data_IF_428771643323
#
_entry.id   IF_428771643323
#
_cell.length_a   1.000
_cell.length_b   1.000
_cell.length_c   1.000
_cell.angle_alpha   90.00
_cell.angle_beta   90.00
_cell.angle_gamma   90.00
#
_symmetry.space_group_name_H-M   'P 1'
#
loop_
_entity.id
_entity.type
_entity.pdbx_description
1 polymer ?
#
# COMPACT_ATOMS: atom_id res chain seq x y z
N UNK A 1 -10.90 -36.21 42.78
CA UNK A 1 -9.87 -36.28 41.00
C UNK A 1 -11.56 -35.65 40.09
N UNK A 2 -11.25 -34.58 39.88
CA UNK A 2 -12.11 -33.78 38.63
C UNK A 2 -12.01 -33.70 37.77
N UNK A 3 -12.34 -34.56 36.64
CA UNK A 3 -11.80 -34.67 35.55
C UNK A 3 -12.53 -33.04 34.71
N UNK A 4 -11.73 -32.31 34.56
CA UNK A 4 -11.81 -31.26 33.85
C UNK A 4 -12.28 -31.60 32.05
N UNK A 5 -13.61 -31.35 31.81
CA UNK A 5 -14.33 -31.47 30.68
C UNK A 5 -13.75 -30.44 29.70
N UNK A 6 -12.80 -31.28 28.91
CA UNK A 6 -12.27 -30.37 27.65
C UNK A 6 -13.65 -29.35 26.30
N UNK A 7 -13.47 -28.31 26.65
CA UNK A 7 -14.82 -27.63 26.23
C UNK A 7 -14.40 -28.13 24.43
N UNK A 8 -15.50 -28.59 23.84
CA UNK A 8 -15.41 -28.46 22.50
C UNK A 8 -15.40 -27.60 21.25
N UNK A 9 -15.73 -26.62 21.98
CA UNK A 9 -15.43 -24.96 21.31
C UNK A 9 -13.42 -24.82 21.35
N UNK A 10 -13.39 -24.64 21.86
CA UNK A 10 -11.36 -24.67 22.25
C UNK A 10 -11.05 -25.30 21.22
N UNK A 11 -11.22 -26.90 21.19
CA UNK A 11 -10.53 -27.79 19.86
C UNK A 11 -10.82 -27.13 18.73
N UNK A 12 -12.46 -26.71 18.50
CA UNK A 12 -12.85 -25.99 17.45
C UNK A 12 -11.94 -25.00 16.73
N UNK A 13 -11.25 -24.11 17.84
CA UNK A 13 -11.02 -22.84 17.69
C UNK A 13 -9.23 -23.15 17.53
N UNK A 14 -8.61 -24.28 17.52
CA UNK A 14 -7.54 -25.02 17.80
C UNK A 14 -7.22 -25.06 16.68
N UNK A 15 -7.94 -26.39 15.73
CA UNK A 15 -7.96 -26.82 14.48
C UNK A 15 -8.64 -25.29 13.26
N UNK A 16 -9.20 -24.61 13.55
CA UNK A 16 -9.33 -23.47 12.59
C UNK A 16 -8.16 -22.35 12.70
N UNK A 17 -7.73 -22.84 13.31
CA UNK A 17 -6.32 -21.73 13.43
C UNK A 17 -4.70 -22.46 12.68
N UNK A 18 -4.94 -24.14 12.69
CA UNK A 18 -3.60 -24.69 12.06
C UNK A 18 -4.11 -25.17 10.30
N UNK A 19 -5.73 -24.70 10.33
CA UNK A 19 -5.74 -24.26 8.73
C UNK A 19 -5.98 -22.94 8.08
N UNK A 20 -5.21 -21.92 8.67
CA UNK A 20 -4.98 -20.65 8.07
C UNK A 20 -3.77 -20.82 7.57
N UNK A 21 -3.66 -20.20 6.38
CA UNK A 21 -2.55 -19.93 5.65
C UNK A 21 -1.13 -19.12 6.26
N UNK A 22 0.04 -19.70 6.43
CA UNK A 22 1.28 -18.79 6.93
C UNK A 22 1.71 -18.25 5.98
N UNK A 23 1.46 -16.97 6.32
CA UNK A 23 2.33 -15.64 5.33
C UNK A 23 3.63 -15.22 5.83
N UNK A 24 4.41 -15.19 5.20
CA UNK A 24 5.66 -14.12 5.14
C UNK A 24 5.77 -13.24 4.39
N UNK A 25 6.04 -11.91 5.17
CA UNK A 25 5.41 -10.42 4.48
C UNK A 25 7.05 -9.71 4.63
N UNK A 26 7.41 -9.34 3.24
CA UNK A 26 8.71 -9.29 2.79
C UNK A 26 9.02 -7.79 3.41
N UNK A 27 10.14 -6.94 3.82
CA UNK A 27 10.56 -5.96 4.00
C UNK A 27 10.13 -4.89 2.15
N UNK A 28 9.09 -3.73 2.70
CA UNK A 28 8.83 -3.42 0.93
C UNK A 28 9.74 -2.27 0.37
N UNK A 29 10.23 -2.17 -0.96
CA UNK A 29 11.31 -1.79 -1.31
C UNK A 29 10.50 -0.14 -1.46
N UNK A 30 11.72 0.37 -2.07
CA UNK A 30 11.44 2.09 -3.18
C UNK A 30 12.28 1.64 -4.30
N UNK A 31 10.83 1.94 -5.21
CA UNK A 31 10.82 1.84 -6.51
C UNK A 31 11.12 3.59 -7.16
N UNK A 32 11.66 4.27 -6.28
CA UNK A 32 12.09 5.71 -6.54
C UNK A 32 13.31 6.13 -5.88
N UNK A 33 13.92 7.34 -6.29
CA UNK A 33 15.33 7.68 -5.84
C UNK A 33 14.61 9.24 -4.52
N UNK A 34 14.92 8.80 -3.71
CA UNK A 34 14.85 9.90 -2.65
C UNK A 34 16.26 10.26 -2.52
N UNK A 35 16.58 11.53 -2.55
CA UNK A 35 17.89 12.19 -2.69
C UNK A 35 18.13 13.20 -1.21
N UNK A 36 17.00 13.70 -0.82
CA UNK A 36 16.59 14.74 0.25
C UNK A 36 15.61 14.68 1.69
N UNK A 37 15.87 14.94 2.13
CA UNK A 37 15.31 14.46 3.34
C UNK A 37 14.18 15.12 3.37
N UNK A 38 13.73 16.62 2.66
CA UNK A 38 13.03 17.68 3.01
C UNK A 38 12.11 16.88 1.88
N UNK A 39 12.15 15.95 0.79
CA UNK A 39 11.21 14.54 0.33
C UNK A 39 9.97 14.07 1.37
N UNK A 40 10.81 13.47 2.07
CA UNK A 40 9.90 12.89 3.19
C UNK A 40 9.36 13.31 4.21
N UNK A 41 9.77 14.27 4.98
CA UNK A 41 10.03 15.04 6.45
C UNK A 41 10.00 16.41 6.32
N UNK A 42 9.27 16.83 6.99
CA UNK A 42 9.63 18.46 7.06
C UNK A 42 11.18 18.39 8.02
N UNK A 43 11.91 19.32 7.13
CA UNK A 43 13.25 20.04 7.77
C UNK A 43 13.19 21.06 7.97
N UNK A 44 13.77 21.72 9.57
CA UNK A 44 13.61 23.12 9.69
C UNK A 44 15.45 23.56 10.05
N UNK A 45 16.31 22.32 9.48
CA UNK A 45 17.88 23.20 9.71
C UNK A 45 18.38 22.46 8.51
N UNK A 46 19.42 23.30 8.22
CA UNK A 46 20.18 22.96 7.26
C UNK A 46 21.22 21.77 7.35
N UNK A 47 21.05 20.59 7.09
CA UNK A 47 22.32 19.42 7.05
C UNK A 47 23.16 19.43 6.35
N UNK A 48 24.17 19.19 6.68
CA UNK A 48 25.49 18.30 5.88
C UNK A 48 25.28 17.50 4.79
N UNK A 49 25.60 17.26 3.69
CA UNK A 49 25.15 16.34 2.79
C UNK A 49 25.50 15.09 3.53
N UNK A 50 26.54 14.77 4.22
CA UNK A 50 26.56 13.22 4.28
C UNK A 50 26.00 12.48 5.52
N UNK A 51 25.61 13.89 6.38
CA UNK A 51 24.48 13.47 7.40
C UNK A 51 23.49 13.39 6.66
N UNK A 52 22.52 14.81 5.51
CA UNK A 52 21.55 14.47 5.13
C UNK A 52 21.34 13.23 4.63
N UNK A 53 21.99 12.50 3.87
CA UNK A 53 22.59 10.71 3.34
C UNK A 53 21.91 9.77 3.99
N UNK A 54 22.71 10.04 5.16
CA UNK A 54 22.95 9.00 6.34
C UNK A 54 21.23 9.05 6.77
N UNK A 55 20.22 10.02 7.17
CA UNK A 55 19.05 10.22 7.61
C UNK A 55 18.22 10.23 6.85
N UNK A 56 18.06 10.11 5.55
CA UNK A 56 17.54 9.88 4.35
C UNK A 56 17.31 8.13 3.98
N UNK A 57 18.57 7.49 4.33
CA UNK A 57 18.70 6.17 4.55
C UNK A 57 18.11 5.54 5.72
N UNK A 58 18.24 6.05 6.65
CA UNK A 58 17.49 5.89 8.03
C UNK A 58 15.96 5.80 7.92
N UNK A 59 15.25 7.06 7.58
CA UNK A 59 14.21 7.26 7.57
C UNK A 59 13.23 6.39 6.20
N UNK A 60 14.00 6.42 5.18
CA UNK A 60 13.35 5.16 4.49
C UNK A 60 13.74 3.64 4.81
N UNK A 61 14.69 3.21 5.45
CA UNK A 61 13.82 1.71 6.11
C UNK A 61 13.13 1.87 7.23
N UNK A 62 12.68 3.35 8.20
CA UNK A 62 11.75 2.88 8.90
C UNK A 62 10.68 3.08 7.94
N UNK A 63 10.42 3.75 7.13
CA UNK A 63 9.14 3.78 6.28
C UNK A 63 8.93 2.67 5.76
N UNK A 64 9.87 1.85 4.89
CA UNK A 64 9.90 0.19 4.65
C UNK A 64 9.70 -0.83 5.22
N UNK A 65 9.41 -0.22 7.31
CA UNK A 65 9.72 -1.02 8.15
C UNK A 65 7.46 -0.84 8.81
N UNK A 66 7.29 0.38 8.91
CA UNK A 66 6.31 0.91 8.78
C UNK A 66 5.26 0.20 7.97
N UNK A 67 5.05 0.37 6.53
CA UNK A 67 4.69 -0.06 5.64
C UNK A 67 4.35 -1.72 5.43
N UNK A 68 5.46 -2.47 6.10
CA UNK A 68 5.19 -3.74 6.10
C UNK A 68 4.72 -4.41 7.60
N UNK A 69 4.77 -3.28 8.60
CA UNK A 69 3.79 -3.40 9.57
C UNK A 69 2.23 -3.04 9.82
N UNK A 70 1.99 -1.92 8.87
CA UNK A 70 0.62 -1.62 8.97
C UNK A 70 -0.08 -2.96 8.43
N UNK A 71 0.78 -3.17 7.06
CA UNK A 71 0.03 -4.43 6.45
C UNK A 71 -0.01 -5.55 7.28
N UNK A 72 0.92 -5.44 8.13
CA UNK A 72 0.77 -7.20 9.10
C UNK A 72 -0.29 -6.99 9.63
N UNK A 73 -0.27 -5.15 11.08
CA UNK A 73 -1.72 -5.56 11.33
C UNK A 73 -2.47 -5.20 11.11
N UNK A 74 -3.20 -4.96 9.71
CA UNK A 74 -4.40 -4.93 9.25
C UNK A 74 -4.85 -6.68 8.83
N UNK A 75 -4.16 -7.08 8.12
CA UNK A 75 -4.11 -8.74 8.00
C UNK A 75 -4.89 -9.33 9.14
N UNK A 76 -3.54 -9.17 10.02
CA UNK A 76 -4.28 -9.77 11.79
C UNK A 76 -4.99 -9.48 12.17
N UNK A 77 -5.76 -8.07 11.55
CA UNK A 77 -6.82 -8.05 11.95
C UNK A 77 -8.43 -8.92 11.79
N UNK A 78 -7.94 -9.36 10.46
CA UNK A 78 -9.23 -10.25 9.36
C UNK A 78 -9.09 -11.57 10.27
N UNK A 79 -7.98 -11.92 11.31
CA UNK A 79 -7.88 -13.27 11.51
C UNK A 79 -7.89 -14.48 10.57
N UNK A 80 -7.74 -14.22 8.50
CA UNK A 80 -7.48 -15.26 7.55
C UNK A 80 -6.06 -15.85 7.55
N UNK A 81 -5.24 -15.71 8.80
CA UNK A 81 -3.53 -15.42 8.31
C UNK A 81 -3.08 -15.93 9.79
N UNK A 82 -1.75 -17.37 9.49
CA UNK A 82 -0.91 -16.76 10.80
C UNK A 82 0.37 -16.22 9.85
N UNK A 83 1.11 -15.41 10.72
CA UNK A 83 2.22 -14.68 10.15
C UNK A 83 3.63 -15.48 10.60
N UNK A 84 4.49 -15.42 10.05
CA UNK A 84 5.87 -15.35 10.42
C UNK A 84 6.31 -14.02 10.63
N UNK A 85 7.40 -14.30 11.75
CA UNK A 85 8.08 -13.30 12.61
C UNK A 85 8.85 -12.84 11.53
N UNK A 86 8.89 -11.06 11.70
CA UNK A 86 9.73 -10.23 10.46
C UNK A 86 11.30 -11.20 10.86
N UNK A 87 11.94 -11.06 12.13
CA UNK A 87 13.04 -10.93 11.97
C UNK A 87 13.68 -13.34 11.12
N UNK A 88 12.96 -13.76 11.36
CA UNK A 88 12.68 -15.06 10.66
C UNK A 88 12.67 -14.93 8.97
N UNK A 89 11.51 -14.26 8.87
CA UNK A 89 11.76 -14.18 7.46
C UNK A 89 12.98 -12.97 6.74
N UNK A 90 13.31 -11.92 7.71
CA UNK A 90 14.37 -11.22 6.97
C UNK A 90 16.01 -11.82 7.30
N UNK A 91 15.75 -12.70 7.85
CA UNK A 91 17.37 -13.69 8.28
C UNK A 91 17.24 -14.48 6.63
N UNK A 92 16.02 -15.02 6.32
CA UNK A 92 15.89 -16.05 5.19
C UNK A 92 16.29 -15.36 3.92
N UNK A 93 15.23 -13.63 4.18
CA UNK A 93 15.51 -12.80 2.77
C UNK A 93 17.38 -12.56 2.19
N UNK A 94 17.68 -12.25 3.47
CA UNK A 94 19.38 -11.93 3.49
C UNK A 94 20.36 -13.11 3.33
N UNK A 95 19.78 -14.23 3.45
CA UNK A 95 20.60 -15.59 3.53
C UNK A 95 20.36 -16.03 2.01
N UNK A 96 18.98 -15.69 0.99
CA UNK A 96 18.66 -15.82 -0.69
C UNK A 96 18.94 -14.30 -1.16
N UNK A 97 19.77 -13.43 -0.46
CA UNK A 97 20.57 -12.19 -1.36
C UNK A 97 18.89 -11.57 -2.12
N UNK A 98 17.97 -11.49 -1.31
CA UNK A 98 16.36 -11.26 -1.63
C UNK A 98 16.62 -9.56 -1.53
N UNK A 99 16.77 -8.76 -1.98
CA UNK A 99 16.28 -7.00 -1.50
C UNK A 99 15.08 -6.66 -1.51
N UNK A 100 14.55 -5.82 -0.81
CA UNK A 100 13.36 -4.86 -0.61
C UNK A 100 12.98 -4.62 -1.91
N UNK A 101 11.26 -5.07 -1.49
CA UNK A 101 10.70 -4.51 -3.01
C UNK A 101 11.12 -5.67 -4.23
N UNK A 102 12.19 -6.58 -4.30
CA UNK A 102 12.65 -7.39 -5.30
C UNK A 102 10.97 -8.35 -5.42
N UNK A 103 10.95 -8.96 -6.11
CA UNK A 103 9.73 -10.46 -6.35
C UNK A 103 10.81 -11.00 -6.58
N UNK A 104 10.19 -11.99 -5.46
CA UNK A 104 10.78 -13.48 -5.58
C UNK A 104 11.40 -14.46 -6.87
N UNK A 105 11.92 -14.98 -7.17
CA UNK A 105 11.91 -16.23 -8.04
C UNK A 105 11.15 -17.79 -7.42
N UNK A 106 10.77 -18.63 -8.04
CA UNK A 106 10.19 -19.63 -7.78
C UNK A 106 10.97 -20.21 -6.81
N UNK A 107 12.76 -20.51 -6.82
CA UNK A 107 13.42 -21.29 -6.02
C UNK A 107 13.27 -20.50 -4.37
N UNK A 108 13.75 -19.27 -4.60
CA UNK A 108 13.56 -18.06 -3.03
C UNK A 108 12.05 -18.79 -2.77
N UNK A 109 10.77 -18.67 -3.15
CA UNK A 109 9.84 -18.73 -2.49
C UNK A 109 9.43 -20.75 -2.07
N UNK A 110 10.26 -21.51 -2.60
CA UNK A 110 10.54 -22.48 -2.04
C UNK A 110 11.21 -23.03 -0.69
N UNK A 111 12.61 -22.01 -0.95
CA UNK A 111 13.10 -21.93 0.03
C UNK A 111 12.25 -20.94 1.53
N UNK A 112 11.65 -20.48 1.43
CA UNK A 112 10.71 -19.70 2.14
C UNK A 112 9.30 -20.77 2.62
N UNK A 113 8.97 -21.35 2.16
CA UNK A 113 8.10 -22.51 2.09
C UNK A 113 9.28 -23.92 3.24
N UNK A 114 10.09 -24.38 2.60
CA UNK A 114 10.93 -24.77 3.11
C UNK A 114 11.76 -24.87 4.99
N UNK A 115 11.77 -23.80 4.65
CA UNK A 115 12.57 -23.17 6.33
C UNK A 115 11.21 -22.55 7.05
N UNK A 116 10.54 -22.12 6.80
CA UNK A 116 9.70 -20.83 7.41
C UNK A 116 8.19 -21.94 7.62
N UNK A 117 7.73 -22.48 6.84
CA UNK A 117 6.54 -23.24 6.59
C UNK A 117 5.92 -22.37 5.68
N UNK A 118 6.13 -20.98 4.83
CA UNK A 118 5.40 -20.29 4.63
C UNK A 118 4.40 -20.71 3.38
N UNK A 119 2.59 -20.89 3.66
CA UNK A 119 2.47 -20.94 2.30
C UNK A 119 2.05 -19.39 1.16
N UNK A 120 2.26 -18.15 1.85
CA UNK A 120 2.14 -17.51 0.79
C UNK A 120 3.30 -16.65 1.21
N UNK A 121 4.11 -15.78 0.34
CA UNK A 121 5.08 -14.72 0.35
C UNK A 121 4.71 -13.33 -0.05
N UNK A 122 4.66 -12.23 0.66
CA UNK A 122 4.12 -10.60 0.11
C UNK A 122 5.23 -10.44 0.03
N UNK A 123 5.23 -9.59 -1.30
CA UNK A 123 6.19 -8.61 -1.65
C UNK A 123 6.15 -7.62 -1.86
N UNK A 124 6.55 -6.26 -1.98
CA UNK A 124 6.08 -4.86 -2.22
C UNK A 124 6.71 -3.91 -2.67
N UNK A 125 6.16 -2.43 -3.15
CA UNK A 125 7.10 -1.71 -3.60
C UNK A 125 6.54 -0.07 -3.41
N UNK A 126 7.11 0.61 -2.98
CA UNK A 126 6.33 2.12 -2.73
C UNK A 126 7.32 2.57 -3.80
N UNK A 127 6.29 3.00 -4.85
CA UNK A 127 6.61 3.71 -5.89
C UNK A 127 6.36 5.29 -5.82
N UNK A 128 5.73 5.38 -5.31
CA UNK A 128 5.15 7.22 -5.44
C UNK A 128 5.48 7.27 -3.80
N UNK A 129 6.42 8.21 -2.93
CA UNK A 129 6.45 9.03 -1.62
C UNK A 129 6.75 10.51 -1.60
N UNK A 130 5.19 11.06 -1.62
CA UNK A 130 5.59 12.73 -1.42
C UNK A 130 6.19 13.67 -2.57
N UNK A 131 6.66 12.37 -3.02
CA UNK A 131 6.96 13.51 -4.90
C UNK A 131 6.10 13.71 -5.89
N UNK A 132 5.24 14.54 -6.24
CA UNK A 132 4.55 14.79 -7.30
C UNK A 132 4.95 14.73 -8.60
N UNK A 133 4.64 13.95 -9.22
CA UNK A 133 5.41 13.76 -10.68
C UNK A 133 4.34 15.18 -10.99
N UNK A 134 4.63 15.51 -12.46
CA UNK A 134 4.27 16.66 -13.06
C UNK A 134 3.31 16.18 -14.32
N UNK A 135 3.75 14.89 -14.85
CA UNK A 135 2.61 14.58 -15.44
C UNK A 135 1.41 14.05 -14.75
N UNK A 136 1.27 14.03 -13.26
CA UNK A 136 0.18 13.39 -13.12
C UNK A 136 -0.63 15.46 -12.56
N UNK A 137 -0.11 16.13 -12.19
CA UNK A 137 -0.29 17.31 -12.42
C UNK A 137 -1.17 17.82 -13.51
N UNK A 138 -0.11 17.81 -14.68
CA UNK A 138 -1.03 18.15 -16.22
C UNK A 138 -1.86 17.31 -16.58
N UNK A 139 -1.91 15.61 -15.48
CA UNK A 139 -3.03 14.85 -16.13
C UNK A 139 -4.30 15.21 -15.65
N UNK A 140 -4.16 15.62 -14.37
CA UNK A 140 -5.15 16.10 -13.71
C UNK A 140 -5.71 17.22 -14.04
N UNK A 141 -4.96 18.52 -14.45
CA UNK A 141 -5.42 19.49 -14.82
C UNK A 141 -6.26 19.62 -16.44
N UNK A 142 -5.43 18.65 -17.06
CA UNK A 142 -6.43 18.62 -18.18
C UNK A 142 -7.28 17.82 -18.54
N UNK A 143 -7.82 16.84 -17.57
CA UNK A 143 -8.70 16.15 -17.44
C UNK A 143 -10.01 16.85 -16.97
N UNK A 144 -9.58 18.05 -15.68
CA UNK A 144 -10.28 18.81 -14.81
C UNK A 144 -10.88 19.84 -16.08
N UNK A 145 -9.97 20.55 -16.60
CA UNK A 145 -10.26 21.37 -17.79
C UNK A 145 -11.25 20.98 -18.98
N UNK A 146 -11.13 19.61 -19.28
CA UNK A 146 -11.87 18.92 -20.54
C UNK A 146 -13.26 18.78 -20.28
N UNK A 147 -13.01 17.97 -18.47
CA UNK A 147 -14.69 18.14 -17.95
C UNK A 147 -15.55 19.52 -18.17
N UNK A 148 -14.86 20.60 -17.44
CA UNK A 148 -15.34 21.40 -17.33
C UNK A 148 -15.90 22.06 -18.92
N UNK A 149 -15.21 22.25 -19.88
CA UNK A 149 -15.10 22.68 -21.49
C UNK A 149 -16.57 21.71 -22.07
N UNK A 150 -16.52 20.60 -21.80
CA UNK A 150 -17.56 19.51 -22.03
C UNK A 150 -18.87 20.02 -21.46
N UNK A 151 -19.09 19.98 -20.29
CA UNK A 151 -20.59 20.71 -19.72
C UNK A 151 -20.32 22.10 -20.00
N UNK A 152 -19.62 22.99 -19.82
CA UNK A 152 -19.86 24.14 -20.41
C UNK A 152 -19.87 24.42 -21.80
N UNK A 153 -19.72 23.43 -22.78
CA UNK A 153 -20.12 23.36 -24.62
C UNK A 153 -21.71 22.79 -24.54
N UNK A 154 -21.77 21.73 -23.58
CA UNK A 154 -23.14 21.31 -23.62
C UNK A 154 -24.43 22.76 -23.13
N UNK A 155 -23.64 23.26 -21.97
CA UNK A 155 -24.87 24.18 -21.53
C UNK A 155 -24.68 25.40 -22.60
N UNK A 156 -24.15 25.89 -22.97
CA UNK A 156 -23.82 26.92 -24.09
C UNK A 156 -24.28 26.68 -25.45
N UNK A 157 -24.44 25.64 -26.01
CA UNK A 157 -25.02 24.85 -27.56
C UNK A 157 -23.44 25.33 -28.26
N UNK A 158 -22.05 24.76 -27.68
CA UNK A 158 -20.97 25.27 -28.11
C UNK A 158 -20.51 26.23 -28.80
N UNK A 159 -21.10 27.71 -27.77
CA UNK A 159 -20.53 29.01 -28.32
C UNK A 159 -18.85 28.84 -28.00
N UNK A 160 -17.87 29.14 -29.03
CA UNK A 160 -17.06 29.28 -28.84
C UNK A 160 -16.62 30.65 -27.97
N UNK A 161 -17.04 31.59 -28.03
CA UNK A 161 -16.22 32.80 -27.54
C UNK A 161 -16.54 32.22 -25.73
N UNK A 162 -17.76 31.58 -25.07
CA UNK A 162 -17.64 31.15 -23.53
C UNK A 162 -16.66 30.38 -23.31
N UNK A 163 -16.71 29.15 -24.51
CA UNK A 163 -15.45 27.72 -23.91
C UNK A 163 -13.94 28.58 -24.17
N UNK A 164 -13.65 29.71 -25.03
CA UNK A 164 -12.19 30.22 -24.64
C UNK A 164 -12.07 30.62 -23.73
N UNK A 165 -13.09 31.54 -23.04
CA UNK A 165 -13.06 31.84 -22.16
C UNK A 165 -13.06 31.23 -20.32
N UNK A 166 -13.95 30.42 -20.68
CA UNK A 166 -13.88 29.23 -19.62
C UNK A 166 -12.28 28.66 -19.58
N UNK A 167 -11.81 28.29 -20.48
CA UNK A 167 -10.56 27.58 -20.76
C UNK A 167 -9.21 28.32 -20.42
N UNK A 168 -9.73 29.76 -20.70
CA UNK A 168 -8.71 30.84 -19.98
C UNK A 168 -8.85 31.02 -18.88
N UNK A 169 -10.07 31.15 -18.17
CA UNK A 169 -10.21 31.22 -16.52
C UNK A 169 -9.60 29.75 -16.00
N UNK A 170 -9.92 28.55 -16.26
CA UNK A 170 -9.57 27.92 -15.72
C UNK A 170 -7.82 27.81 -15.93
N UNK A 171 -7.50 28.09 -16.96
CA UNK A 171 -5.68 28.12 -16.85
C UNK A 171 -5.45 29.02 -15.92
N UNK A 172 -5.62 30.00 -15.82
CA UNK A 172 -5.60 31.15 -14.47
C UNK A 172 -5.94 30.76 -12.84
N UNK A 173 -6.76 29.89 -13.24
CA UNK A 173 -7.09 29.24 -11.46
C UNK A 173 -6.95 28.71 -11.46
N UNK A 174 -7.36 27.21 -11.82
CA UNK A 174 -6.91 25.62 -11.86
C UNK A 174 -4.58 25.54 -12.00
N UNK A 175 -4.30 26.53 -12.57
CA UNK A 175 -3.32 26.15 -12.49
C UNK A 175 -1.83 26.31 -11.11
N UNK A 176 -2.20 27.38 -10.71
CA UNK A 176 -1.72 27.86 -9.27
C UNK A 176 -1.94 26.39 -8.45
N UNK A 177 -3.72 25.99 -8.42
CA UNK A 177 -4.20 25.37 -7.92
C UNK A 177 -3.09 23.61 -7.95
N UNK A 178 -2.98 23.46 -9.35
CA UNK A 178 -2.14 22.28 -9.26
C UNK A 178 -0.78 22.15 -9.49
N UNK A 179 -0.18 23.05 -9.69
CA UNK A 179 1.05 23.34 -9.89
C UNK A 179 1.60 24.14 -8.76
N UNK A 180 0.74 24.91 -7.46
CA UNK A 180 1.62 25.32 -6.50
C UNK A 180 1.31 24.36 -5.38
N UNK A 181 0.98 22.90 -5.70
CA UNK A 181 1.35 22.08 -4.64
C UNK A 181 0.05 21.40 -3.99
N UNK A 182 -1.32 21.97 -5.01
CA UNK A 182 -2.27 21.17 -4.22
C UNK A 182 -2.65 20.98 -2.77
N UNK A 183 -2.88 22.89 -3.12
CA UNK A 183 -3.47 22.73 -1.44
C UNK A 183 -4.77 23.16 -0.69
N UNK A 184 -5.52 22.05 -0.58
CA UNK A 184 -7.08 21.71 -0.38
C UNK A 184 -7.21 22.24 1.10
N UNK A 185 -8.12 23.14 1.56
CA UNK A 185 -7.96 23.35 3.11
C UNK A 185 -6.59 23.42 3.94
N UNK A 186 -5.66 23.75 2.87
CA UNK A 186 -4.81 24.39 4.05
C UNK A 186 -3.77 23.11 4.14
N UNK A 187 -3.92 22.07 3.30
CA UNK A 187 -2.99 20.77 3.32
C UNK A 187 -2.13 20.45 2.48
N UNK A 188 -1.38 20.19 2.02
CA UNK A 188 -0.45 19.98 0.53
C UNK A 188 -1.21 18.77 0.67
N UNK A 189 -1.49 18.21 -0.91
CA UNK A 189 -1.66 17.26 -1.65
C UNK A 189 -0.25 16.11 -1.54
N UNK A 190 0.30 14.66 -1.11
CA UNK A 190 0.96 14.01 -0.59
C UNK A 190 0.96 12.80 -1.43
N UNK A 191 1.23 12.65 -2.28
CA UNK A 191 0.83 10.89 -3.07
C UNK A 191 1.44 10.20 -2.03
N UNK A 192 1.33 8.90 -2.12
CA UNK A 192 2.08 7.75 -1.49
C UNK A 192 0.86 7.23 -2.49
N UNK A 193 1.74 6.09 -3.27
CA UNK A 193 1.69 4.80 -4.20
C UNK A 193 2.39 3.74 -3.76
N UNK A 194 1.32 2.71 -3.93
CA UNK A 194 2.76 1.30 -3.32
C UNK A 194 1.72 0.22 -4.46
N UNK A 195 2.34 -0.50 -4.53
CA UNK A 195 2.60 -1.92 -5.18
C UNK A 195 2.19 -3.05 -4.71
N UNK A 196 1.59 -4.35 -3.85
CA UNK A 196 2.07 -5.50 -3.65
C UNK A 196 1.54 -6.62 -4.14
N UNK A 197 1.94 -7.66 -4.11
CA UNK A 197 1.74 -8.80 -4.60
C UNK A 197 2.14 -10.41 -3.58
N UNK A 198 1.18 -11.12 -4.10
CA UNK A 198 0.88 -12.15 -3.01
C UNK A 198 1.23 -13.55 -3.85
N UNK A 199 2.13 -14.35 -3.22
CA UNK A 199 3.11 -15.41 -4.48
C UNK A 199 2.67 -17.12 -2.90
N UNK A 200 2.20 -17.65 -3.74
CA UNK A 200 1.98 -19.25 -3.64
C UNK A 200 3.67 -20.05 -3.73
N UNK A 201 3.97 -20.63 -2.46
CA UNK A 201 4.97 -20.67 -2.24
C UNK A 201 5.46 -22.21 -3.34
N UNK A 202 4.32 -23.46 -3.05
CA UNK A 202 4.58 -23.98 -3.95
C UNK A 202 4.94 -24.31 -5.83
N UNK A 203 4.19 -23.47 -6.81
CA UNK A 203 3.65 -23.18 -8.05
C UNK A 203 4.66 -22.28 -8.20
N UNK A 204 4.65 -21.06 -7.00
CA UNK A 204 5.68 -20.03 -7.46
C UNK A 204 4.86 -18.63 -8.23
N UNK A 205 3.62 -18.58 -8.28
CA UNK A 205 2.79 -17.58 -9.24
C UNK A 205 2.31 -16.71 -8.27
N UNK A 206 2.04 -15.43 -9.23
CA UNK A 206 1.12 -14.75 -8.01
C UNK A 206 -0.22 -15.30 -8.40
N UNK A 207 -1.01 -15.21 -7.04
CA UNK A 207 -2.39 -15.41 -6.37
C UNK A 207 -2.97 -13.64 -6.33
N UNK A 208 -2.40 -12.82 -6.08
CA UNK A 208 -2.84 -11.65 -5.67
C UNK A 208 -2.02 -10.47 -6.04
N UNK A 209 -2.61 -9.81 -7.18
CA UNK A 209 -1.49 -8.60 -7.09
C UNK A 209 -2.60 -6.85 -7.20
N UNK A 210 -2.28 -5.90 -6.20
CA UNK A 210 -2.91 -5.30 -6.06
C UNK A 210 -1.75 -3.55 -6.44
N UNK A 211 -2.54 -2.45 -6.68
CA UNK A 211 -1.71 -1.14 -6.87
C UNK A 211 -2.89 -0.40 -6.45
N UNK A 212 -2.29 0.19 -5.28
CA UNK A 212 -3.18 1.85 -4.66
C UNK A 212 -2.46 3.05 -4.11
N UNK A 213 -3.19 3.81 -4.04
CA UNK A 213 -2.50 5.13 -4.15
C UNK A 213 -3.72 6.22 -3.05
N UNK A 214 -3.39 6.61 -2.70
CA UNK A 214 -3.78 7.66 -1.73
C UNK A 214 -2.69 9.31 -1.76
N UNK A 215 -3.05 10.21 -2.00
CA UNK A 215 -2.90 11.76 -1.96
C UNK A 215 -3.36 12.49 -1.04
N UNK A 216 -4.70 12.29 -0.01
CA UNK A 216 -5.06 12.98 0.37
C UNK A 216 -6.16 12.36 1.58
N UNK A 217 -5.61 11.98 2.67
CA UNK A 217 -6.46 10.90 3.71
C UNK A 217 -7.35 11.73 4.53
N UNK A 218 -7.78 12.81 3.86
CA UNK A 218 -8.87 13.40 4.84
C UNK A 218 -9.77 13.35 6.20
N UNK A 219 -10.50 12.17 5.77
CA UNK A 219 -11.20 11.99 6.89
C UNK A 219 -10.01 11.58 8.06
N UNK A 220 -9.16 11.38 8.18
CA UNK A 220 -7.72 10.92 9.36
C UNK A 220 -7.15 12.43 10.02
N UNK A 221 -6.63 12.82 8.84
CA UNK A 221 -6.27 14.18 8.90
C UNK A 221 -6.84 15.16 9.73
N UNK A 222 -8.62 14.78 9.28
CA UNK A 222 -9.26 16.29 9.77
C UNK A 222 -9.25 15.84 11.64
N UNK A 223 -8.60 14.44 12.24
CA UNK A 223 -9.35 14.50 13.66
C UNK A 223 -7.83 14.64 14.28
N UNK A 224 -6.93 15.06 13.63
CA UNK A 224 -5.31 15.96 14.19
C UNK A 224 -5.39 16.91 14.51
N UNK A 225 -5.15 17.54 15.72
CA UNK A 225 -4.46 18.91 15.98
C UNK A 225 -3.94 19.72 14.77
N UNK A 226 -4.05 20.82 14.47
CA UNK A 226 -4.16 22.02 13.56
C UNK A 226 -2.61 21.88 13.01
N UNK A 227 -1.55 21.88 14.07
CA UNK A 227 -0.40 21.93 14.70
C UNK A 227 0.73 20.83 14.15
N UNK A 228 0.03 19.50 14.00
CA UNK A 228 0.28 18.57 13.39
C UNK A 228 -0.53 18.66 12.40
N UNK A 229 -1.19 18.02 11.78
CA UNK A 229 -1.42 18.27 10.38
C UNK A 229 -1.19 18.92 8.92
N UNK A 230 -0.22 19.75 9.01
CA UNK A 230 0.60 20.48 8.64
C UNK A 230 2.03 19.91 8.38
N UNK A 231 2.11 19.18 8.90
CA UNK A 231 3.47 18.15 8.93
C UNK A 231 3.09 16.98 7.91
N UNK A 232 4.74 17.13 6.95
CA UNK A 232 4.58 16.34 6.00
C UNK A 232 4.82 14.69 6.00
N UNK A 233 5.59 14.47 7.06
CA UNK A 233 5.57 13.39 7.56
C UNK A 233 4.15 12.72 8.18
N UNK A 234 3.68 13.08 8.87
CA UNK A 234 2.03 12.71 9.21
C UNK A 234 0.90 12.72 8.28
N UNK A 235 1.26 13.57 6.99
CA UNK A 235 0.38 13.33 5.97
C UNK A 235 0.54 12.00 4.91
N UNK A 236 2.05 12.24 4.65
CA UNK A 236 2.55 10.31 4.31
C UNK A 236 2.60 9.97 4.82
N UNK A 237 2.23 9.21 6.39
CA UNK A 237 2.05 8.29 7.24
C UNK A 237 0.24 8.26 6.98
N UNK A 238 -0.16 8.51 6.97
CA UNK A 238 -1.50 8.85 6.67
C UNK A 238 -1.74 7.79 5.43
N UNK A 239 -1.47 8.93 4.38
CA UNK A 239 -1.84 7.55 2.99
C UNK A 239 -1.17 6.53 2.96
N UNK A 240 -0.04 6.45 3.89
CA UNK A 240 0.78 4.65 3.36
C UNK A 240 -0.42 3.78 4.06
N UNK A 241 -0.98 4.44 5.60
CA UNK A 241 -1.95 4.02 6.52
C UNK A 241 -3.32 3.33 5.62
N UNK A 242 -3.77 4.42 4.81
CA UNK A 242 -4.99 4.17 4.04
C UNK A 242 -4.73 2.77 3.13
N UNK A 243 -3.30 2.83 2.15
CA UNK A 243 -3.00 2.35 1.26
C UNK A 243 -3.25 0.84 1.99
N UNK A 244 -2.22 0.75 3.37
CA UNK A 244 -1.87 -0.60 3.43
C UNK A 244 -3.52 -1.59 4.25
N UNK A 245 -4.26 -0.23 4.15
CA UNK A 245 -6.00 -1.03 5.28
C UNK A 245 -6.12 -1.27 3.35
N UNK A 246 -6.35 -0.51 2.38
CA UNK A 246 -6.78 -1.08 1.32
C UNK A 246 -6.30 -2.59 0.75
N UNK A 247 -5.07 -2.36 0.77
CA UNK A 247 -4.33 -3.98 0.40
C UNK A 247 -4.53 -4.81 1.02
N UNK A 248 -4.64 -4.49 2.58
CA UNK A 248 -5.02 -5.91 3.16
C UNK A 248 -6.43 -6.60 3.00
N UNK A 249 -7.25 -5.29 2.92
CA UNK A 249 -8.43 -5.94 2.81
C UNK A 249 -8.54 -6.68 1.32
N UNK A 250 -7.67 -5.92 0.26
CA UNK A 250 -7.65 -7.02 -0.83
C UNK A 250 -7.49 -8.02 -0.84
N UNK A 251 -6.49 -8.17 -0.08
CA UNK A 251 -5.81 -9.75 0.14
C UNK A 251 -6.44 -10.97 0.53
N UNK A 252 -7.22 -10.27 2.11
CA UNK A 252 -8.07 -10.97 2.90
C UNK A 252 -9.37 -11.45 1.66
N UNK A 253 -9.69 -10.66 1.04
CA UNK A 253 -10.99 -10.88 0.37
C UNK A 253 -10.29 -12.10 -0.79
N UNK A 254 -9.62 -12.14 -1.50
CA UNK A 254 -8.76 -13.29 -2.56
C UNK A 254 -8.43 -14.00 -1.89
N UNK A 255 -7.94 -14.66 -0.55
CA UNK A 255 -7.30 -15.74 0.09
C UNK A 255 -8.81 -15.97 0.54
N UNK A 256 -9.85 -15.57 1.01
CA UNK A 256 -11.21 -16.09 1.63
C UNK A 256 -11.92 -16.78 0.10
N UNK A 257 -11.69 -16.01 -1.10
CA UNK A 257 -12.52 -16.74 -2.03
C UNK A 257 -11.18 -17.99 -2.51
N UNK A 258 -10.32 -17.36 -2.82
CA UNK A 258 -9.45 -18.87 -3.21
C UNK A 258 -9.36 -20.05 -2.32
N UNK A 259 -9.93 -19.85 -0.47
CA UNK A 259 -10.12 -21.11 0.24
C UNK A 259 -11.45 -22.17 -0.64
N UNK A 260 -12.39 -21.23 -0.31
CA UNK A 260 -13.81 -21.58 -1.05
C UNK A 260 -13.98 -22.38 -2.13
N UNK A 261 -13.05 -21.60 -2.93
CA UNK A 261 -13.12 -22.28 -4.47
C UNK A 261 -12.12 -23.73 -4.44
N UNK A 262 -10.97 -23.95 -3.38
CA UNK A 262 -11.01 -25.14 -3.12
C UNK A 262 -11.82 -26.22 -2.75
N UNK A 263 -12.39 -26.08 -1.52
CA UNK A 263 -13.38 -26.52 -1.10
C UNK A 263 -14.43 -26.95 -1.69
N UNK A 264 -15.20 -26.32 -3.25
CA UNK A 264 -16.34 -26.87 -3.53
C UNK A 264 -15.32 -27.87 -4.58
N UNK A 265 -14.23 -27.51 -5.39
CA UNK A 265 -13.59 -28.11 -6.53
C UNK A 265 -13.49 -29.63 -5.46
N UNK A 266 -13.22 -29.98 -4.24
CA UNK A 266 -12.87 -30.73 -3.26
C UNK A 266 -14.06 -31.64 -2.95
N UNK A 267 -15.36 -30.70 -3.21
CA UNK A 267 -16.36 -31.43 -2.95
C UNK A 267 -16.82 -32.64 -4.19
N UNK A 268 -16.73 -31.83 -5.52
CA UNK A 268 -17.20 -32.36 -6.78
C UNK A 268 -16.55 -32.93 -7.23
N UNK A 269 -15.05 -32.95 -6.47
CA UNK A 269 -14.43 -34.65 -6.65
C UNK A 269 -15.25 -35.78 -6.53
N UNK A 270 -15.64 -35.84 -4.94
CA UNK A 270 -16.00 -36.93 -4.35
C UNK A 270 -17.84 -37.82 -5.22
N UNK A 271 -18.45 -36.53 -5.85
CA UNK A 271 -19.38 -36.85 -6.20
C UNK A 271 -18.97 -37.83 -7.82
N UNK A 272 -17.75 -37.93 -8.43
CA UNK A 272 -17.26 -38.48 -9.44
C UNK A 272 -17.02 -39.92 -9.02
N UNK A 273 -16.48 -40.38 -7.88
CA UNK A 273 -16.16 -41.82 -7.63
C UNK A 273 -17.54 -42.71 -6.90
#
# INVERSE_FOLDING_TARGET
>A
MGCVAFDPAVQSTVEDLNERPTVAILPFGFDLEITTLSTVKTVDETLLPEDEAKQVAETLREIQQEARWLLLSRLAAGQGFQFIRADQTDAVAEELELRPGVVPNAHQLMEFRRRLGADLVVAGSILDYGKIRWQWLATGMFADISWETIAIGVATAWNPGIILGNVGYELLTSTPLWFGGGYLFGVAMRPVRVEARAFETVQGYPIWQAMDESAYAWEALKMLPEEIRGKKEVQLQLNLADIMESLGDGLTKQAFMASRLRESSALAGWEKR
#
